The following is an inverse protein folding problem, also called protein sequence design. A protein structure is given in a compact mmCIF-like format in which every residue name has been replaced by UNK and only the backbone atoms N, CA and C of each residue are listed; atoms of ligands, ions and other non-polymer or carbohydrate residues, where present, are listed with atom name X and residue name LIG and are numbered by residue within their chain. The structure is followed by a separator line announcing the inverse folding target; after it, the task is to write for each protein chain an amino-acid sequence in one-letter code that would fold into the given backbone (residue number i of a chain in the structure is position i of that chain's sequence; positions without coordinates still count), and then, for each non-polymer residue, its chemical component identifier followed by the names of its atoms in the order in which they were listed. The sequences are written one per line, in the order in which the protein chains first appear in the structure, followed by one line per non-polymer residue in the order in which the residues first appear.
data_IF_542475433135
#
_entry.id   IF_542475433135
#
_cell.length_a   1.000
_cell.length_b   1.000
_cell.length_c   1.000
_cell.angle_alpha   90.00
_cell.angle_beta   90.00
_cell.angle_gamma   90.00
#
_symmetry.space_group_name_H-M   'P 1'
#
loop_
_entity.id
_entity.type
_entity.pdbx_description
1 polymer ?
#
# COMPACT_ATOMS: atom_id res chain seq x y z
N UNK A 1 34.90 -16.85 -43.15
CA UNK A 1 33.38 -16.26 -43.60
C UNK A 1 32.26 -17.02 -42.89
N UNK A 2 31.67 -16.54 -41.88
CA UNK A 2 30.76 -16.70 -40.98
C UNK A 2 29.90 -15.57 -41.37
N UNK A 3 28.55 -15.22 -42.05
CA UNK A 3 28.17 -14.24 -42.20
C UNK A 3 26.56 -15.04 -42.60
N UNK A 4 26.09 -15.79 -41.66
CA UNK A 4 24.27 -15.74 -42.08
C UNK A 4 23.57 -15.49 -40.59
N UNK A 5 23.79 -14.78 -40.25
CA UNK A 5 22.60 -14.15 -38.89
C UNK A 5 21.03 -13.26 -39.44
N UNK A 6 20.32 -14.22 -40.26
CA UNK A 6 18.85 -14.30 -40.64
C UNK A 6 18.36 -13.91 -39.04
N UNK A 7 18.46 -12.53 -38.47
CA UNK A 7 17.19 -12.63 -37.83
C UNK A 7 15.92 -11.98 -37.92
N UNK A 8 15.02 -13.22 -38.09
CA UNK A 8 13.90 -13.12 -38.39
C UNK A 8 12.87 -12.35 -37.58
N UNK A 9 12.58 -10.81 -37.66
CA UNK A 9 11.35 -10.09 -37.32
C UNK A 9 10.16 -10.27 -37.03
N UNK A 10 9.76 -10.77 -36.10
CA UNK A 10 8.05 -11.41 -35.92
C UNK A 10 7.52 -10.64 -34.81
N UNK A 11 7.37 -8.97 -34.65
CA UNK A 11 6.55 -8.63 -33.70
C UNK A 11 5.08 -8.51 -33.92
N UNK A 12 3.95 -9.27 -34.28
CA UNK A 12 2.90 -8.11 -34.07
C UNK A 12 1.40 -9.91 -33.89
N UNK A 13 1.07 -10.01 -32.50
CA UNK A 13 -0.40 -10.32 -32.35
C UNK A 13 -0.51 -9.48 -31.43
N UNK A 14 -1.74 -8.43 -32.17
CA UNK A 14 -2.47 -7.30 -31.00
C UNK A 14 -3.96 -8.20 -31.11
N UNK A 15 -4.65 -7.56 -30.03
CA UNK A 15 -5.81 -7.97 -29.96
C UNK A 15 -6.65 -9.12 -28.52
N UNK A 16 -6.95 -8.82 -27.49
CA UNK A 16 -8.31 -8.14 -27.64
C UNK A 16 -8.62 -7.12 -26.33
N UNK A 17 -9.13 -5.98 -26.22
CA UNK A 17 -9.23 -5.11 -25.20
C UNK A 17 -10.27 -6.42 -23.77
N UNK A 18 -9.53 -6.16 -22.78
CA UNK A 18 -10.46 -6.72 -21.50
C UNK A 18 -11.85 -6.11 -21.49
N UNK A 19 -13.29 -6.57 -21.48
CA UNK A 19 -14.50 -5.60 -20.91
C UNK A 19 -15.17 -6.90 -20.13
N UNK A 20 -14.91 -6.75 -18.99
CA UNK A 20 -15.78 -7.59 -18.12
C UNK A 20 -16.10 -6.92 -16.62
N UNK A 21 -16.20 -5.67 -16.62
CA UNK A 21 -16.69 -5.26 -15.13
C UNK A 21 -17.59 -5.40 -14.75
N UNK A 22 -17.90 -6.41 -13.40
CA UNK A 22 -19.31 -6.50 -13.32
C UNK A 22 -19.90 -5.73 -12.42
N UNK A 23 -20.76 -4.86 -12.26
CA UNK A 23 -21.45 -3.90 -11.28
C UNK A 23 -21.31 -4.80 -9.90
N UNK A 24 -20.38 -5.12 -9.02
CA UNK A 24 -20.77 -4.99 -7.66
C UNK A 24 -21.24 -3.29 -6.90
N UNK A 25 -22.52 -3.99 -6.79
CA UNK A 25 -23.35 -2.61 -5.48
C UNK A 25 -22.79 -2.74 -4.75
N UNK A 26 -21.94 -0.99 -4.41
CA UNK A 26 -21.30 -0.70 -3.32
C UNK A 26 -21.84 -1.09 -2.22
N UNK A 27 -20.54 -1.76 -1.27
CA UNK A 27 -20.79 -1.28 0.14
C UNK A 27 -20.13 0.07 0.35
N UNK A 28 -20.97 0.62 1.21
CA UNK A 28 -20.75 2.32 2.07
C UNK A 28 -19.19 1.68 2.84
N UNK A 29 -18.74 2.54 3.05
CA UNK A 29 -17.26 2.75 3.79
C UNK A 29 -16.52 1.61 3.71
N UNK A 30 -15.35 1.57 2.69
CA UNK A 30 -14.23 0.72 3.27
C UNK A 30 -12.82 1.79 3.25
N UNK A 31 -12.60 2.11 4.09
CA UNK A 31 -10.95 2.56 4.27
C UNK A 31 -10.23 2.58 3.32
N UNK A 32 -9.56 3.18 2.33
CA UNK A 32 -8.28 3.15 1.20
C UNK A 32 -7.68 1.66 1.24
N UNK A 33 -8.36 0.84 0.36
CA UNK A 33 -7.28 -0.80 0.43
C UNK A 33 -5.99 -0.34 -0.20
N UNK A 34 -4.76 0.58 0.59
CA UNK A 34 -3.51 0.07 0.43
C UNK A 34 -3.21 -0.85 1.50
N UNK A 35 -2.21 -2.17 1.31
CA UNK A 35 -2.29 -2.76 2.34
C UNK A 35 -1.43 -2.06 3.21
N UNK A 36 -2.34 -1.72 4.95
CA UNK A 36 -1.61 -1.03 5.60
C UNK A 36 -0.56 -1.99 6.07
N UNK A 37 0.57 -2.10 5.84
CA UNK A 37 1.04 -3.10 6.52
C UNK A 37 1.45 -2.81 8.27
N UNK A 38 0.76 -3.25 9.09
CA UNK A 38 0.92 -3.22 10.73
C UNK A 38 2.45 -2.67 10.90
N UNK A 39 2.65 -1.10 11.29
CA UNK A 39 3.63 -1.26 11.80
C UNK A 39 4.46 -1.58 12.94
N UNK A 40 5.47 -1.62 13.00
CA UNK A 40 6.55 -2.18 14.15
C UNK A 40 6.21 -1.39 15.51
N UNK A 41 5.95 0.10 15.31
CA UNK A 41 5.82 1.33 16.30
C UNK A 41 5.14 2.36 15.82
N UNK A 42 4.12 3.04 16.66
CA UNK A 42 3.62 4.17 16.39
C UNK A 42 4.24 5.33 15.34
N UNK A 43 5.74 5.35 15.19
CA UNK A 43 6.54 6.21 14.71
C UNK A 43 6.35 5.86 13.02
N UNK A 44 6.73 4.37 12.81
CA UNK A 44 6.72 3.91 11.17
C UNK A 44 5.32 4.05 11.01
N UNK A 45 4.40 3.54 11.70
CA UNK A 45 2.89 4.02 11.34
C UNK A 45 2.25 4.77 10.17
N UNK A 46 3.70 5.85 10.65
CA UNK A 46 3.15 7.74 10.25
C UNK A 46 4.17 8.10 9.39
N UNK A 47 5.02 7.77 9.53
CA UNK A 47 6.76 8.57 8.99
C UNK A 47 7.09 6.96 7.74
N UNK A 48 8.22 7.94 7.35
CA UNK A 48 8.89 6.86 5.86
C UNK A 48 9.65 5.66 7.15
N UNK A 49 9.94 5.12 6.54
CA UNK A 49 9.75 4.36 4.67
C UNK A 49 8.63 3.75 4.08
N UNK A 50 7.73 3.71 5.21
CA UNK A 50 6.16 2.82 4.44
C UNK A 50 5.31 3.99 4.28
N UNK A 51 5.12 4.93 5.18
CA UNK A 51 4.57 5.71 5.40
C UNK A 51 4.54 7.23 4.82
N UNK A 52 5.88 7.33 4.10
CA UNK A 52 5.72 8.92 3.37
C UNK A 52 4.86 10.11 3.34
N UNK A 53 3.61 9.47 2.79
CA UNK A 53 2.59 10.44 2.00
C UNK A 53 1.56 10.62 3.29
N UNK A 54 1.53 9.82 4.33
CA UNK A 54 0.60 9.81 5.72
C UNK A 54 0.57 11.46 6.13
N UNK A 55 -0.03 11.93 6.45
CA UNK A 55 -0.20 13.56 7.35
C UNK A 55 -0.69 13.27 8.75
N UNK A 56 -0.94 14.46 8.97
CA UNK A 56 -2.43 14.57 10.21
C UNK A 56 -3.39 14.08 9.93
N UNK A 57 -4.27 13.41 10.86
CA UNK A 57 -5.45 12.73 10.39
C UNK A 57 -5.49 11.64 9.90
N UNK A 58 -4.38 11.31 9.11
CA UNK A 58 -4.40 9.89 8.60
C UNK A 58 -4.55 8.65 9.11
N UNK A 59 -4.97 7.75 8.86
CA UNK A 59 -5.38 6.42 9.56
C UNK A 59 -4.15 6.01 9.62
N UNK A 60 -3.78 4.80 11.02
CA UNK A 60 -2.28 4.33 11.19
C UNK A 60 -3.15 2.94 12.04
N UNK A 61 -2.48 2.12 11.75
CA UNK A 61 -1.54 0.78 12.74
C UNK A 61 -0.77 0.18 12.82
N UNK A 62 -0.37 -0.20 14.28
CA UNK A 62 0.51 -0.47 14.79
C UNK A 62 1.03 -1.99 15.86
N UNK A 63 1.47 -2.57 15.56
CA UNK A 63 1.02 -4.00 16.90
C UNK A 63 1.60 -3.18 18.19
N UNK A 64 0.90 -3.65 18.88
CA UNK A 64 1.25 -3.69 20.61
C UNK A 64 2.09 -3.83 21.32
N UNK A 65 2.56 -4.52 20.65
CA UNK A 65 4.24 -5.31 21.07
C UNK A 65 5.35 -5.77 20.14
N UNK A 66 6.29 -6.10 20.39
CA UNK A 66 7.46 -6.72 19.37
C UNK A 66 7.13 -7.40 18.07
N UNK A 67 6.24 -8.61 18.75
CA UNK A 67 6.04 -9.64 17.85
C UNK A 67 4.85 -9.31 16.86
N UNK A 68 4.75 -9.37 16.09
CA UNK A 68 4.16 -9.74 14.96
C UNK A 68 2.61 -10.44 15.16
N UNK A 69 2.53 -11.39 16.32
CA UNK A 69 0.98 -12.20 16.68
C UNK A 69 1.20 -10.92 17.55
N UNK A 70 1.42 -10.01 18.18
CA UNK A 70 0.77 -9.04 19.15
C UNK A 70 -0.36 -8.18 18.89
N UNK A 71 -0.86 -7.85 19.79
CA UNK A 71 -2.54 -7.31 19.19
C UNK A 71 -2.16 -6.06 18.35
N UNK A 72 -3.50 -6.06 17.01
CA UNK A 72 -3.16 -4.26 16.60
C UNK A 72 -3.91 -3.06 17.23
N UNK A 73 -3.45 -2.18 17.14
CA UNK A 73 -3.68 -0.88 17.85
C UNK A 73 -3.89 0.23 16.21
N UNK A 74 -5.29 0.07 16.05
CA UNK A 74 -5.67 1.49 15.10
C UNK A 74 -5.70 2.78 15.60
N UNK A 75 -5.50 3.54 14.84
CA UNK A 75 -5.33 4.99 15.43
C UNK A 75 -5.54 5.94 14.49
N UNK A 76 -4.99 7.42 14.68
CA UNK A 76 -4.87 8.34 13.83
C UNK A 76 -3.48 8.99 13.75
N UNK A 77 -2.83 9.37 13.08
CA UNK A 77 -1.49 10.23 13.00
C UNK A 77 -1.76 11.70 14.05
N UNK A 78 -0.71 11.86 14.68
CA UNK A 78 -1.11 13.11 15.30
C UNK A 78 0.33 14.04 15.42
N UNK A 79 0.23 15.13 15.05
CA UNK A 79 1.97 15.90 15.41
C UNK A 79 2.03 15.90 16.48
N UNK A 80 3.44 15.64 17.49
CA UNK A 80 3.83 15.00 18.50
C UNK A 80 5.29 15.37 18.70
N UNK A 81 5.92 16.60 19.46
CA UNK A 81 7.57 16.99 18.77
C UNK A 81 8.01 17.43 17.91
N UNK A 82 6.89 18.15 16.62
CA UNK A 82 7.58 17.60 15.12
C UNK A 82 7.45 16.48 14.83
N UNK A 83 6.92 15.72 14.89
CA UNK A 83 7.30 14.31 14.09
C UNK A 83 5.19 13.97 14.26
N UNK A 84 5.31 12.88 13.31
CA UNK A 84 3.82 12.36 13.29
C UNK A 84 3.99 11.19 13.87
N UNK A 85 2.62 10.61 15.27
CA UNK A 85 2.62 9.54 15.58
C UNK A 85 1.19 9.06 15.76
N UNK A 86 1.40 7.67 15.70
CA UNK A 86 0.29 7.24 15.82
C UNK A 86 -0.69 7.23 16.87
N UNK A 87 -1.49 7.95 17.08
CA UNK A 87 -2.25 8.01 18.16
C UNK A 87 -3.61 7.04 18.12
N UNK A 88 -3.78 6.05 19.02
CA UNK A 88 -4.89 5.38 19.46
C UNK A 88 -6.18 6.14 19.38
N UNK A 89 -7.28 5.63 18.96
CA UNK A 89 -8.63 5.85 18.89
C UNK A 89 -9.68 5.42 19.59
#
# INVERSE_FOLDING_TARGET
MLFKSAIIFTFALCMASHDLGAAIETPTEIDSPVHAFIATDPYYACNCPNNCRHKVGTGCKFYSGPSDTSGIINGKCASRDGTLTCVAN
#
